data_IF_348679135731
#
_entry.id   IF_348679135731
#
_cell.length_a   1.000
_cell.length_b   1.000
_cell.length_c   1.000
_cell.angle_alpha   90.00
_cell.angle_beta   90.00
_cell.angle_gamma   90.00
#
_symmetry.space_group_name_H-M   'P 1'
#
loop_
_entity.id
_entity.type
_entity.pdbx_description
1 polymer ?
#
# COMPACT_ATOMS: atom_id res chain seq x y z
N UNK A 1 1.14 10.36 7.00
CA UNK A 1 2.08 9.55 8.08
C UNK A 1 1.42 8.34 8.84
N UNK A 2 2.25 7.46 9.25
CA UNK A 2 2.56 6.53 9.57
C UNK A 2 2.31 6.02 11.03
N UNK A 3 1.43 5.19 11.70
CA UNK A 3 2.47 4.92 12.64
C UNK A 3 3.16 3.63 13.16
N UNK A 4 4.13 3.29 13.94
CA UNK A 4 4.81 1.53 13.89
C UNK A 4 4.43 1.60 15.33
N UNK A 5 3.92 -0.12 15.21
CA UNK A 5 4.10 -0.70 16.73
C UNK A 5 4.99 -2.07 16.86
N UNK A 6 5.44 -2.30 17.62
CA UNK A 6 6.65 -3.45 17.89
C UNK A 6 5.33 -4.34 18.57
N UNK A 7 5.38 -5.70 18.19
CA UNK A 7 4.75 -6.70 18.48
C UNK A 7 5.55 -7.52 19.07
N UNK A 8 6.74 -7.67 19.14
CA UNK A 8 7.55 -8.31 19.63
C UNK A 8 9.01 -8.25 19.46
N UNK A 9 10.29 -8.98 19.93
CA UNK A 9 11.25 -8.30 20.20
C UNK A 9 11.56 -8.15 18.28
N UNK A 10 11.56 -8.15 17.30
CA UNK A 10 11.91 -8.55 15.83
C UNK A 10 10.50 -8.09 15.09
N UNK A 11 9.34 -7.77 15.55
CA UNK A 11 8.14 -7.29 14.68
C UNK A 11 7.77 -5.85 14.48
N UNK A 12 7.67 -5.48 13.16
CA UNK A 12 6.95 -4.08 13.20
C UNK A 12 6.30 -4.17 12.27
N UNK A 13 5.18 -3.29 12.77
CA UNK A 13 4.00 -3.10 12.02
C UNK A 13 3.65 -1.84 11.67
N UNK A 14 3.72 -1.33 10.90
CA UNK A 14 2.74 -0.04 10.21
C UNK A 14 1.97 0.31 9.77
N UNK A 15 0.79 1.14 10.58
CA UNK A 15 -0.20 1.43 9.78
C UNK A 15 0.07 3.31 9.33
N UNK A 16 -1.02 2.69 8.48
CA UNK A 16 -1.28 4.14 7.68
C UNK A 16 -2.27 3.99 6.61
N UNK A 17 -2.77 5.64 6.92
CA UNK A 17 -4.63 5.90 6.42
C UNK A 17 -4.17 7.11 5.58
N UNK A 18 -4.83 7.15 4.15
CA UNK A 18 -4.76 8.13 3.26
C UNK A 18 -5.77 8.59 2.45
N UNK A 19 -6.11 9.60 2.53
CA UNK A 19 -7.26 10.12 1.60
C UNK A 19 -6.42 10.00 0.05
N UNK A 20 -7.29 10.14 -0.72
CA UNK A 20 -7.22 9.90 -2.06
C UNK A 20 -8.57 10.33 -3.12
N UNK A 21 -8.20 11.13 -3.65
CA UNK A 21 -9.35 11.93 -4.88
C UNK A 21 -9.07 10.58 -6.41
N UNK A 22 -10.17 10.32 -6.55
CA UNK A 22 -10.29 9.47 -7.79
C UNK A 22 -10.15 10.20 -8.96
N UNK A 23 -9.65 11.45 -9.35
CA UNK A 23 -10.08 12.24 -10.43
C UNK A 23 -8.91 12.01 -11.15
N UNK A 24 -7.72 11.34 -10.94
CA UNK A 24 -6.27 10.94 -12.00
C UNK A 24 -6.25 10.04 -12.63
N UNK A 25 -5.60 9.79 -13.47
CA UNK A 25 -5.65 8.79 -14.28
C UNK A 25 -4.73 7.35 -13.63
N UNK A 26 -3.99 8.04 -12.65
CA UNK A 26 -3.30 7.16 -11.85
C UNK A 26 -2.60 7.69 -10.55
N UNK A 27 -2.52 6.59 -9.84
CA UNK A 27 -1.88 7.39 -8.63
C UNK A 27 -0.92 6.12 -7.37
N UNK A 28 0.43 6.43 -7.14
CA UNK A 28 1.16 5.60 -6.36
C UNK A 28 1.19 6.14 -5.18
N UNK A 29 0.52 5.02 -4.34
CA UNK A 29 0.98 5.15 -2.28
C UNK A 29 2.15 4.64 -2.03
N UNK A 30 3.57 4.96 -1.31
CA UNK A 30 4.74 4.09 -1.00
C UNK A 30 4.13 3.61 0.28
N UNK A 31 3.84 2.49 1.02
CA UNK A 31 3.65 1.75 2.37
C UNK A 31 4.71 1.74 2.67
N UNK A 32 5.86 1.89 2.34
CA UNK A 32 7.13 2.36 2.74
C UNK A 32 8.35 3.01 2.31
N UNK A 33 8.10 4.36 3.00
CA UNK A 33 9.42 5.26 2.90
C UNK A 33 10.82 5.38 3.39
N UNK A 34 11.73 5.99 2.75
CA UNK A 34 13.28 5.56 2.88
C UNK A 34 13.63 5.88 4.39
N UNK A 35 12.69 6.97 4.76
CA UNK A 35 12.72 7.57 6.28
C UNK A 35 12.18 6.48 7.52
N UNK A 36 11.00 5.51 6.73
CA UNK A 36 10.96 4.44 7.56
C UNK A 36 11.84 3.07 7.50
N UNK A 37 12.92 3.12 6.33
CA UNK A 37 13.64 2.20 6.29
C UNK A 37 15.28 2.08 6.96
N UNK A 38 15.30 3.40 6.80
CA UNK A 38 16.09 4.50 7.54
C UNK A 38 16.99 3.34 8.73
N UNK A 39 16.05 3.83 9.68
CA UNK A 39 16.72 3.04 11.16
C UNK A 39 17.11 1.59 10.90
N UNK A 40 16.83 0.34 10.14
CA UNK A 40 17.11 -1.02 10.00
C UNK A 40 18.06 -0.89 8.68
N UNK A 41 18.56 -0.20 7.80
CA UNK A 41 19.53 -0.60 6.94
C UNK A 41 20.74 -0.93 7.03
N UNK A 42 21.25 -0.53 8.30
CA UNK A 42 22.85 -0.34 9.16
C UNK A 42 22.45 -1.53 9.92
N UNK A 43 21.37 -2.55 10.12
CA UNK A 43 21.08 -3.29 11.19
C UNK A 43 20.88 -4.48 10.50
N UNK A 44 20.22 -4.73 9.65
CA UNK A 44 19.56 -5.98 8.65
C UNK A 44 19.58 -5.74 7.40
N UNK A 45 20.18 -6.93 6.82
CA UNK A 45 20.91 -7.53 5.60
C UNK A 45 19.63 -7.39 4.82
N UNK A 46 18.66 -7.97 5.29
CA UNK A 46 17.36 -8.10 4.53
C UNK A 46 16.51 -8.08 5.15
N UNK A 47 15.43 -7.63 4.41
CA UNK A 47 13.84 -7.09 5.92
C UNK A 47 13.09 -8.07 4.91
N UNK A 48 12.31 -8.62 5.70
CA UNK A 48 11.28 -9.56 5.24
C UNK A 48 9.20 -9.24 5.44
N UNK A 49 8.93 -8.88 4.54
CA UNK A 49 7.22 -8.56 4.85
C UNK A 49 6.57 -9.65 4.92
N UNK A 50 6.28 -10.24 6.14
CA UNK A 50 5.23 -11.32 6.45
C UNK A 50 3.89 -10.83 5.58
N UNK A 51 3.35 -9.88 5.93
CA UNK A 51 1.82 -9.57 5.62
C UNK A 51 2.14 -8.12 4.93
N UNK A 52 1.08 -7.98 3.97
CA UNK A 52 0.61 -6.29 3.67
C UNK A 52 -0.84 -6.37 3.45
N UNK A 53 -1.89 -5.98 4.17
CA UNK A 53 -2.92 -5.65 4.52
C UNK A 53 -3.48 -4.12 3.74
N UNK A 54 -4.13 -4.29 3.09
CA UNK A 54 -5.00 -2.65 1.85
C UNK A 54 -6.21 -3.04 2.40
N UNK A 55 -7.28 -1.95 2.80
CA UNK A 55 -8.50 -1.48 2.90
C UNK A 55 -8.67 -0.26 2.08
N UNK A 56 -9.53 -0.53 1.18
CA UNK A 56 -10.14 0.92 0.63
C UNK A 56 -11.39 1.31 1.18
N UNK A 57 -12.08 2.26 1.51
CA UNK A 57 -13.46 2.84 2.81
C UNK A 57 -13.71 3.58 1.54
N UNK A 58 -14.78 4.25 0.90
CA UNK A 58 -15.28 5.23 0.14
C UNK A 58 -16.04 6.28 1.61
N UNK A 59 -15.54 7.47 1.07
CA UNK A 59 -15.83 8.37 2.12
C UNK A 59 -17.47 8.73 1.83
N UNK A 60 -18.19 8.43 0.99
CA UNK A 60 -19.82 8.49 0.39
C UNK A 60 -20.58 7.30 1.10
N UNK A 61 -21.13 7.60 1.20
CA UNK A 61 -22.33 6.51 1.72
C UNK A 61 -22.96 5.93 0.47
N UNK A 62 -22.48 6.21 -0.64
CA UNK A 62 -23.07 5.88 -2.07
C UNK A 62 -22.29 4.36 -2.49
N UNK A 63 -21.28 4.13 -2.01
CA UNK A 63 -19.78 3.67 -2.44
C UNK A 63 -19.54 4.41 -3.24
N UNK A 64 -18.05 3.85 -3.75
CA UNK A 64 -17.33 4.36 -5.28
C UNK A 64 -18.34 4.77 -6.63
N UNK A 65 -18.11 6.06 -7.19
CA UNK A 65 -19.03 6.33 -7.80
C UNK A 65 -18.10 5.83 -9.04
N UNK A 66 -16.89 5.42 -9.32
CA UNK A 66 -16.22 4.79 -10.25
C UNK A 66 -15.73 3.54 -9.71
N UNK A 67 -15.24 2.57 -11.03
CA UNK A 67 -14.23 1.16 -10.88
C UNK A 67 -12.88 1.61 -10.64
N UNK A 68 -12.33 1.32 -9.85
CA UNK A 68 -10.82 1.55 -10.30
C UNK A 68 -9.88 -0.05 -9.90
N UNK A 69 -8.61 0.34 -10.28
CA UNK A 69 -7.32 -0.45 -10.48
C UNK A 69 -6.87 -0.16 -9.02
N UNK A 70 -6.17 -0.88 -8.19
CA UNK A 70 -5.31 -1.05 -7.27
C UNK A 70 -4.16 -2.09 -7.38
N UNK A 71 -2.85 -1.90 -7.73
CA UNK A 71 -1.79 -2.73 -7.62
C UNK A 71 -1.00 -2.50 -6.33
N UNK A 72 -0.17 -3.99 -5.64
CA UNK A 72 0.38 -3.98 -4.94
C UNK A 72 1.55 -4.38 -5.39
N UNK A 73 2.94 -3.86 -5.29
CA UNK A 73 4.08 -3.83 -6.19
C UNK A 73 5.31 -3.91 -5.21
N UNK A 74 6.42 -4.47 -5.58
CA UNK A 74 7.88 -4.16 -5.21
C UNK A 74 8.01 -2.74 -5.76
N UNK A 75 7.96 -1.68 -5.49
CA UNK A 75 8.40 -0.45 -5.79
C UNK A 75 9.81 -0.28 -6.23
N UNK A 76 10.96 -0.69 -6.15
CA UNK A 76 12.50 -0.91 -5.99
C UNK A 76 12.63 -1.22 -7.63
N UNK A 77 11.64 -2.37 -8.15
CA UNK A 77 11.85 -3.04 -9.35
C UNK A 77 11.05 -2.49 -10.86
N UNK A 78 11.99 -1.58 -11.20
CA UNK A 78 11.72 -0.74 -12.38
C UNK A 78 10.31 -1.61 -13.81
N UNK A 79 10.86 -3.29 -13.40
CA UNK A 79 9.87 -4.09 -14.59
C UNK A 79 8.39 -4.07 -14.03
N UNK A 80 7.17 -3.42 -14.09
CA UNK A 80 6.30 -3.27 -13.89
C UNK A 80 5.76 -4.59 -13.44
N UNK A 81 5.33 -5.54 -14.56
CA UNK A 81 4.61 -6.85 -14.57
C UNK A 81 6.00 -7.58 -13.32
N UNK A 82 6.99 -7.32 -12.88
CA UNK A 82 8.02 -8.56 -12.78
C UNK A 82 7.62 -7.93 -10.85
N UNK A 83 7.23 -6.94 -10.72
CA UNK A 83 7.28 -6.63 -9.58
C UNK A 83 5.85 -6.37 -8.90
N UNK A 84 4.91 -6.92 -9.81
CA UNK A 84 3.73 -7.09 -9.08
C UNK A 84 3.58 -8.49 -8.50
N UNK A 85 2.72 -8.17 -7.16
CA UNK A 85 2.57 -8.89 -6.13
C UNK A 85 1.17 -9.21 -6.13
N UNK A 86 0.39 -8.26 -6.14
CA UNK A 86 -1.64 -8.26 -6.21
C UNK A 86 -1.65 -7.29 -7.05
N UNK A 87 -3.22 -8.07 -7.61
CA UNK A 87 -4.13 -6.78 -8.20
C UNK A 87 -5.51 -7.05 -7.76
N UNK A 88 -6.07 -5.75 -7.63
CA UNK A 88 -7.67 -5.84 -7.18
C UNK A 88 -8.51 -4.96 -8.35
N UNK A 89 -9.69 -4.94 -8.88
CA UNK A 89 -10.36 -4.14 -9.49
C UNK A 89 -12.00 -4.22 -9.05
N UNK A 90 -12.44 -3.26 -8.73
CA UNK A 90 -13.83 -3.00 -8.56
C UNK A 90 -14.33 -2.68 -10.11
N UNK A 91 -15.58 -3.25 -9.98
CA UNK A 91 -16.58 -2.68 -10.79
C UNK A 91 -17.70 -2.59 -10.47
N UNK A 92 -17.71 -1.06 -10.87
CA UNK A 92 -19.05 -0.21 -10.23
C UNK A 92 -20.46 -0.94 -11.50
N UNK A 93 -21.35 -1.71 -10.57
CA UNK A 93 -22.69 -2.45 -11.24
C UNK A 93 -23.21 -0.72 -12.09
N UNK A 94 -22.90 -0.72 -13.46
CA UNK A 94 -24.07 -0.01 -14.06
C UNK A 94 -25.58 -0.29 -13.59
N UNK A 95 -26.77 0.73 -13.29
CA UNK A 95 -27.83 0.36 -13.10
C UNK A 95 -28.70 -0.50 -14.57
#
# INVERSE_FOLDING_TARGET
MGTFEKLGLKQVVKTTEETITIDSDNQTFRLLSDNDLAPYKDIYRFMHIGLVQVAFKPLTLRGLPESFIAALRDGRNHKWKKSLIWTIQTLNPKP
#
